data_IF_664894894743
#
_entry.id   IF_664894894743
#
_cell.length_a   1.000
_cell.length_b   1.000
_cell.length_c   1.000
_cell.angle_alpha   90.00
_cell.angle_beta   90.00
_cell.angle_gamma   90.00
#
_symmetry.space_group_name_H-M   'P 1'
#
loop_
_entity.id
_entity.type
_entity.pdbx_description
1 polymer ?
#
# COMPACT_ATOMS: atom_id res chain seq x y z
N UNK A 1 21.46 37.82 -0.98
CA UNK A 1 20.56 38.09 -0.38
C UNK A 1 19.30 37.88 -0.95
N UNK A 2 19.08 36.37 -1.44
CA UNK A 2 17.42 36.23 -1.95
C UNK A 2 17.34 34.55 -1.07
N UNK A 3 16.66 34.17 -0.46
CA UNK A 3 15.75 33.23 -0.30
C UNK A 3 14.05 33.02 -0.56
N UNK A 4 14.04 31.94 -0.97
CA UNK A 4 12.54 31.49 -0.67
C UNK A 4 11.73 32.06 -1.31
N UNK A 5 11.47 31.62 -2.73
CA UNK A 5 9.52 31.55 -2.69
C UNK A 5 9.23 30.44 -3.53
N UNK A 6 9.48 29.08 -3.15
CA UNK A 6 8.50 27.50 -4.53
C UNK A 6 7.91 27.14 -3.14
N UNK A 7 6.88 27.37 -2.33
CA UNK A 7 6.24 26.12 -1.14
C UNK A 7 5.06 26.80 -0.97
N UNK A 8 4.37 27.96 -1.63
CA UNK A 8 2.88 28.04 -1.44
C UNK A 8 2.42 27.58 -1.82
N UNK A 9 1.94 26.23 -2.59
CA UNK A 9 0.64 25.62 -3.22
C UNK A 9 0.26 24.69 -1.80
N UNK A 10 1.01 23.87 -1.45
CA UNK A 10 0.75 22.66 -0.76
C UNK A 10 0.81 22.72 1.15
N UNK A 11 1.46 24.06 1.32
CA UNK A 11 1.36 24.44 2.53
C UNK A 11 0.36 25.24 2.69
N UNK A 12 -0.90 26.17 1.71
CA UNK A 12 -1.82 26.50 1.43
C UNK A 12 -3.08 25.86 1.92
N UNK A 13 -2.75 24.08 1.68
CA UNK A 13 -3.50 22.96 1.26
C UNK A 13 -3.31 22.31 3.36
N UNK A 14 -2.69 23.09 3.96
CA UNK A 14 -2.44 22.27 5.10
C UNK A 14 -1.17 21.12 5.08
N UNK A 15 -0.54 21.32 3.96
CA UNK A 15 0.10 19.76 3.87
C UNK A 15 1.55 20.24 4.80
N UNK A 16 1.84 19.64 5.62
CA UNK A 16 3.47 19.15 5.71
C UNK A 16 4.84 18.87 4.54
N UNK A 17 5.60 19.64 4.42
CA UNK A 17 6.60 18.90 3.53
C UNK A 17 7.61 17.99 4.46
N UNK A 18 8.43 16.72 3.82
CA UNK A 18 9.04 16.02 4.42
C UNK A 18 10.15 15.46 3.64
N UNK A 19 11.22 15.63 3.80
CA UNK A 19 11.97 15.63 2.90
C UNK A 19 13.21 14.03 3.13
N UNK A 20 13.70 13.18 2.30
CA UNK A 20 13.79 12.01 2.47
C UNK A 20 15.78 12.76 2.79
N UNK A 21 16.64 11.49 3.51
CA UNK A 21 17.91 11.84 3.05
C UNK A 21 18.54 12.03 1.66
N UNK A 22 19.35 13.22 1.47
CA UNK A 22 20.13 12.74 0.43
C UNK A 22 20.97 11.52 0.19
N UNK A 23 20.31 10.94 -1.07
CA UNK A 23 21.37 9.85 -1.66
C UNK A 23 21.40 8.21 -0.70
N UNK A 24 19.85 8.54 -0.29
CA UNK A 24 19.40 7.18 0.81
C UNK A 24 17.88 6.72 0.11
N UNK A 25 17.99 5.63 -0.49
CA UNK A 25 17.14 5.07 -1.80
C UNK A 25 16.33 4.13 -0.31
N UNK A 26 16.54 3.70 0.51
CA UNK A 26 16.03 3.18 1.56
C UNK A 26 14.70 3.99 2.28
N UNK A 27 14.54 5.17 2.19
CA UNK A 27 13.96 6.15 2.93
C UNK A 27 12.67 6.18 2.58
N UNK A 28 12.13 5.70 1.20
CA UNK A 28 11.20 5.33 0.80
C UNK A 28 10.55 3.88 -0.12
N UNK A 29 11.04 2.76 0.90
CA UNK A 29 10.45 1.42 0.04
C UNK A 29 9.12 1.21 -0.31
N UNK A 30 8.26 2.00 0.21
CA UNK A 30 6.94 1.15 -0.03
C UNK A 30 6.87 1.95 -1.46
N UNK A 31 7.25 3.19 -1.72
CA UNK A 31 7.27 3.54 -3.84
C UNK A 31 7.71 3.03 -4.11
N UNK A 32 9.32 2.47 -3.70
CA UNK A 32 9.79 1.96 -4.49
C UNK A 32 9.39 0.64 -5.23
N UNK A 33 8.96 -0.20 -4.09
CA UNK A 33 8.32 -1.34 -4.47
C UNK A 33 7.34 -1.65 -4.82
N UNK A 34 6.03 -0.41 -5.17
CA UNK A 34 4.98 -0.07 -6.03
C UNK A 34 5.60 -0.02 -7.77
N UNK A 35 6.71 1.20 -7.35
CA UNK A 35 6.98 1.06 -9.08
C UNK A 35 7.91 -0.24 -9.79
N UNK A 36 8.65 -0.97 -8.73
CA UNK A 36 8.78 -2.30 -8.88
C UNK A 36 7.73 -3.21 -9.70
N UNK A 37 6.73 -3.49 -8.93
CA UNK A 37 5.53 -4.22 -9.49
C UNK A 37 4.88 -3.33 -10.76
N UNK A 38 4.98 -2.20 -11.11
CA UNK A 38 4.45 -1.27 -11.91
C UNK A 38 5.28 -1.86 -13.72
N UNK A 39 7.15 -1.84 -13.34
CA UNK A 39 7.96 -2.25 -14.35
C UNK A 39 7.99 -3.61 -14.57
N UNK A 40 7.46 -4.43 -13.51
CA UNK A 40 7.12 -5.95 -13.51
C UNK A 40 6.30 -6.59 -13.96
N UNK A 41 4.94 -5.86 -14.29
CA UNK A 41 3.83 -6.34 -14.26
C UNK A 41 3.64 -6.80 -15.60
N UNK A 42 3.18 -8.17 -16.17
CA UNK A 42 3.33 -8.79 -17.65
C UNK A 42 2.89 -8.10 -18.21
N UNK A 43 1.77 -7.05 -18.38
CA UNK A 43 1.23 -5.77 -19.23
C UNK A 43 2.33 -4.89 -19.76
N UNK A 44 3.53 -4.84 -18.98
CA UNK A 44 4.24 -3.39 -19.11
C UNK A 44 4.78 -3.79 -20.44
N UNK A 45 5.11 -2.75 -21.55
CA UNK A 45 5.31 -2.10 -22.44
C UNK A 45 6.85 -2.40 -22.87
N UNK A 46 7.35 -3.74 -23.61
CA UNK A 46 8.80 -3.79 -23.28
C UNK A 46 9.58 -3.44 -24.08
N UNK A 47 8.73 -2.50 -25.42
CA UNK A 47 9.37 -1.52 -26.36
C UNK A 47 9.16 0.10 -26.07
N UNK A 48 8.67 0.01 -24.89
CA UNK A 48 8.30 1.51 -23.94
C UNK A 48 7.19 1.97 -24.59
N UNK A 49 6.23 3.36 -24.45
CA UNK A 49 5.40 4.11 -24.82
C UNK A 49 5.27 4.79 -26.19
N UNK A 50 4.75 4.77 -27.18
CA UNK A 50 4.80 5.86 -28.37
C UNK A 50 4.32 6.87 -27.96
N UNK A 51 3.54 7.49 -27.04
CA UNK A 51 3.38 8.99 -26.50
C UNK A 51 3.26 8.66 -25.01
N UNK A 52 2.88 10.28 -24.68
CA UNK A 52 2.16 10.76 -23.39
C UNK A 52 0.84 10.16 -23.01
N UNK A 53 -0.15 10.64 -23.95
CA UNK A 53 -1.25 9.56 -24.11
C UNK A 53 -1.13 8.03 -23.87
N UNK A 54 -0.81 7.76 -24.49
CA UNK A 54 -0.59 6.20 -24.43
C UNK A 54 -0.11 5.61 -22.82
N UNK A 55 0.78 6.16 -21.88
CA UNK A 55 1.31 5.96 -20.97
C UNK A 55 0.36 6.52 -19.69
N UNK A 56 -0.77 7.53 -20.23
CA UNK A 56 -1.36 7.96 -19.14
C UNK A 56 -2.55 6.95 -19.24
N UNK A 57 -2.92 7.04 -20.12
CA UNK A 57 -4.13 5.76 -20.48
C UNK A 57 -3.95 3.80 -19.75
N UNK A 58 -2.47 3.58 -20.09
CA UNK A 58 -2.17 2.28 -19.28
C UNK A 58 -1.84 2.21 -17.93
N UNK A 59 -1.29 3.85 -17.17
CA UNK A 59 -1.35 4.02 -15.56
C UNK A 59 -2.43 4.10 -15.20
N UNK A 60 -3.37 4.34 -15.96
CA UNK A 60 -5.07 4.48 -15.10
C UNK A 60 -5.52 2.84 -15.22
N UNK A 61 -5.20 1.99 -16.17
CA UNK A 61 -5.26 0.61 -16.01
C UNK A 61 -4.78 -0.06 -15.32
N UNK A 62 -3.69 0.30 -15.44
CA UNK A 62 -2.56 -0.27 -14.13
C UNK A 62 -2.80 -0.41 -12.78
N UNK A 63 -3.54 1.00 -12.56
CA UNK A 63 -4.10 2.01 -11.39
C UNK A 63 -5.12 0.91 -10.88
N UNK A 64 -6.20 1.14 -11.83
CA UNK A 64 -7.81 0.11 -11.37
C UNK A 64 -7.28 -1.10 -11.12
N UNK A 65 -6.59 -2.00 -11.95
CA UNK A 65 -6.38 -3.15 -11.47
C UNK A 65 -5.58 -3.41 -10.10
N UNK A 66 -4.49 -2.56 -9.71
CA UNK A 66 -3.83 -2.48 -8.48
C UNK A 66 -4.85 -2.05 -7.58
N UNK A 67 -5.58 -1.44 -7.42
CA UNK A 67 -6.37 -0.69 -6.77
C UNK A 67 -7.35 -1.77 -6.02
N UNK A 68 -8.06 -1.64 -7.60
CA UNK A 68 -9.75 -2.27 -7.54
C UNK A 68 -9.72 -4.61 -7.56
N UNK A 69 -8.86 -4.70 -7.96
CA UNK A 69 -9.21 -5.88 -8.63
C UNK A 69 -8.12 -6.93 -7.99
N UNK A 70 -7.16 -6.77 -7.85
CA UNK A 70 -6.00 -7.58 -7.42
C UNK A 70 -5.90 -7.44 -6.03
N UNK A 71 -5.97 -9.20 -5.38
CA UNK A 71 -5.50 -8.97 -3.88
C UNK A 71 -4.56 -9.46 -3.64
N UNK A 72 -4.23 -8.58 -2.66
CA UNK A 72 -2.40 -8.41 -2.54
C UNK A 72 -2.55 -9.56 -1.26
N UNK A 73 -1.50 -10.28 -0.72
CA UNK A 73 -0.98 -11.43 0.11
C UNK A 73 -0.60 -10.71 1.01
N UNK A 74 -0.05 -9.64 0.73
CA UNK A 74 0.90 -8.42 2.21
C UNK A 74 -0.12 -8.07 2.80
N UNK A 75 -1.83 -8.11 2.57
CA UNK A 75 -3.09 -7.74 3.23
C UNK A 75 -4.12 -8.77 3.17
N UNK A 76 -3.66 -9.70 3.27
CA UNK A 76 -4.22 -10.62 3.76
C UNK A 76 -5.67 -11.04 2.32
N UNK A 77 -5.58 -11.16 1.36
CA UNK A 77 -5.86 -11.02 -0.26
C UNK A 77 -7.19 -10.11 -0.46
N UNK A 78 -6.73 -8.64 0.23
CA UNK A 78 -7.72 -7.39 0.12
C UNK A 78 -7.87 -6.95 -0.79
N UNK A 79 -8.42 -6.15 -1.62
CA UNK A 79 -7.79 -5.15 -2.69
C UNK A 79 -7.15 -3.99 -1.88
N UNK A 80 -6.46 -3.02 -2.00
CA UNK A 80 -5.97 -2.15 -1.96
C UNK A 80 -7.35 -1.02 -1.33
N UNK A 81 -8.14 -0.74 -2.17
CA UNK A 81 -9.25 -0.24 -2.57
C UNK A 81 -10.01 -0.20 -0.89
N UNK A 82 -10.35 -1.66 -0.87
CA UNK A 82 -10.97 -1.83 0.41
C UNK A 82 -10.70 -1.69 1.61
N UNK A 83 -9.10 -2.14 1.86
CA UNK A 83 -8.43 -1.65 3.01
C UNK A 83 -8.54 -0.29 3.34
N UNK A 84 -8.49 0.45 2.59
CA UNK A 84 -8.49 2.93 2.57
C UNK A 84 -9.51 2.68 3.06
N UNK A 85 -10.76 1.91 2.62
CA UNK A 85 -12.18 2.18 2.62
C UNK A 85 -12.69 1.38 4.12
N UNK A 86 -12.09 0.64 5.00
CA UNK A 86 -12.47 -0.11 6.02
C UNK A 86 -12.73 -1.16 5.47
N UNK A 87 -13.46 -1.53 4.65
CA UNK A 87 -14.14 -2.71 3.78
C UNK A 87 -13.36 -4.46 3.97
N UNK A 88 -12.43 -4.37 4.56
CA UNK A 88 -11.28 -5.55 4.83
C UNK A 88 -11.72 -6.06 5.67
N UNK A 89 -12.21 -5.66 6.78
CA UNK A 89 -12.28 -6.28 8.12
C UNK A 89 -13.79 -7.41 7.50
N UNK A 90 -14.96 -6.96 7.07
CA UNK A 90 -16.41 -7.77 6.61
C UNK A 90 -15.53 -8.68 5.85
N UNK A 91 -14.92 -8.66 4.94
CA UNK A 91 -14.31 -9.43 3.77
C UNK A 91 -13.69 -10.74 4.69
N UNK A 92 -12.49 -10.46 5.64
CA UNK A 92 -11.61 -11.36 6.23
C UNK A 92 -12.53 -11.98 7.15
N UNK A 93 -13.65 -11.44 7.81
CA UNK A 93 -15.05 -12.29 8.74
C UNK A 93 -15.41 -13.07 7.55
N UNK A 94 -15.93 -12.75 6.76
CA UNK A 94 -16.85 -13.81 5.85
C UNK A 94 -15.61 -14.80 5.32
N UNK A 95 -14.20 -14.40 5.41
CA UNK A 95 -13.55 -15.42 4.56
C UNK A 95 -13.12 -16.19 5.66
N UNK A 96 -13.22 -15.96 7.03
CA UNK A 96 -12.84 -16.75 8.14
C UNK A 96 -13.71 -17.80 8.43
N UNK A 97 -15.40 -17.55 8.29
CA UNK A 97 -16.32 -18.40 8.41
C UNK A 97 -16.47 -19.57 7.37
N UNK A 98 -15.95 -19.30 6.13
CA UNK A 98 -15.98 -20.33 5.30
C UNK A 98 -14.99 -21.21 5.34
N UNK A 99 -13.77 -20.55 5.83
CA UNK A 99 -12.31 -21.58 6.37
C UNK A 99 -13.01 -22.35 7.55
N UNK A 100 -13.60 -21.68 8.79
CA UNK A 100 -14.25 -22.81 9.61
C UNK A 100 -15.03 -23.80 9.10
N UNK A 101 -16.25 -23.27 8.71
CA UNK A 101 -17.45 -24.51 8.01
C UNK A 101 -16.39 -25.60 6.90
N UNK A 102 -15.45 -25.25 6.12
CA UNK A 102 -14.61 -26.12 5.31
C UNK A 102 -13.74 -27.08 6.54
N UNK A 103 -13.45 -26.77 7.39
CA UNK A 103 -12.60 -27.62 8.20
C UNK A 103 -13.09 -28.22 9.31
N UNK A 104 -14.58 -27.51 9.43
CA UNK A 104 -15.63 -28.68 10.33
C UNK A 104 -16.34 -29.64 9.36
N UNK A 105 -16.76 -29.54 8.06
CA UNK A 105 -17.31 -30.76 6.98
C UNK A 105 -16.38 -31.77 7.12
N UNK A 106 -14.64 -31.64 6.64
CA UNK A 106 -13.63 -32.22 6.49
C UNK A 106 -12.67 -32.16 7.09
N UNK A 107 -13.04 -32.34 8.30
CA UNK A 107 -11.44 -32.23 9.26
C UNK A 107 -9.80 -32.88 9.04
N UNK A 108 -10.46 -34.05 8.37
CA UNK A 108 -8.72 -34.60 7.73
C UNK A 108 -7.94 -34.44 6.89
N UNK A 109 -8.77 -33.03 6.40
CA UNK A 109 -8.29 -32.64 4.85
C UNK A 109 -7.17 -31.59 6.06
N UNK A 110 -6.82 -31.15 7.11
CA UNK A 110 -6.51 -30.22 7.91
C UNK A 110 -5.58 -30.16 8.77
N UNK A 111 -3.77 -29.74 8.58
CA UNK A 111 -2.76 -30.49 9.68
C UNK A 111 -3.35 -29.77 10.59
N UNK A 112 -3.64 -28.24 10.98
CA UNK A 112 -3.75 -27.73 12.14
C UNK A 112 -5.00 -26.59 11.98
N UNK A 113 -4.67 -25.70 12.30
CA UNK A 113 -5.61 -24.18 12.26
C UNK A 113 -5.73 -23.66 10.96
N UNK A 114 -7.09 -23.07 10.83
CA UNK A 114 -7.01 -21.92 9.67
C UNK A 114 -6.18 -20.94 9.47
N UNK A 115 -6.07 -20.62 8.66
CA UNK A 115 -5.01 -19.25 8.28
C UNK A 115 -5.87 -18.26 8.91
N UNK A 116 -5.26 -17.50 9.66
CA UNK A 116 -5.67 -16.25 10.26
C UNK A 116 -5.71 -15.13 9.61
N UNK A 117 -6.99 -14.86 9.12
CA UNK A 117 -7.89 -13.72 8.26
C UNK A 117 -7.94 -12.36 9.34
N UNK A 118 -7.12 -11.82 9.70
CA UNK A 118 -7.06 -10.65 10.76
C UNK A 118 -7.19 -9.74 9.70
N UNK A 119 -7.12 -8.37 9.82
CA UNK A 119 -6.81 -7.15 9.37
C UNK A 119 -5.26 -6.58 9.59
N UNK A 120 -4.57 -6.55 8.60
CA UNK A 120 -3.27 -5.83 8.79
C UNK A 120 -3.14 -5.04 9.52
N UNK A 121 -2.75 -4.90 10.82
CA UNK A 121 -2.17 -3.48 11.40
C UNK A 121 -1.66 -2.36 10.80
N UNK A 122 -1.13 -1.19 11.41
CA UNK A 122 -0.41 -0.50 11.13
C UNK A 122 1.29 -1.27 11.10
N UNK A 123 2.04 -0.33 10.32
CA UNK A 123 3.34 -1.10 9.90
C UNK A 123 4.13 0.16 9.84
N UNK A 124 5.14 -0.14 10.51
CA UNK A 124 6.75 0.67 10.58
C UNK A 124 7.95 0.25 9.80
N UNK A 125 8.28 1.52 9.09
CA UNK A 125 9.20 0.96 8.18
C UNK A 125 10.77 1.16 9.00
N UNK A 126 10.75 1.67 9.68
CA UNK A 126 11.46 2.52 10.51
C UNK A 126 11.12 3.06 11.99
N UNK A 127 10.87 1.96 12.98
CA UNK A 127 9.83 2.59 14.45
C UNK A 127 11.02 3.90 14.57
N UNK A 128 10.44 4.68 14.77
CA UNK A 128 11.42 6.00 15.39
C UNK A 128 12.06 5.73 16.80
N UNK A 129 12.92 6.35 17.52
CA UNK A 129 12.80 6.47 18.68
C UNK A 129 11.52 7.07 19.97
N UNK A 130 11.32 6.72 20.69
CA UNK A 130 10.31 6.81 21.25
C UNK A 130 10.21 8.40 21.54
N UNK A 131 11.36 9.22 21.72
CA UNK A 131 11.47 10.65 22.20
C UNK A 131 10.90 11.59 20.86
N UNK A 132 11.51 11.05 19.57
CA UNK A 132 11.35 11.58 18.18
C UNK A 132 10.17 11.29 17.79
N UNK A 133 9.25 9.87 17.97
CA UNK A 133 7.86 9.77 18.05
C UNK A 133 6.85 11.19 18.79
N UNK A 134 7.19 11.01 20.07
CA UNK A 134 6.70 12.40 20.96
C UNK A 134 6.63 13.98 20.32
N UNK A 135 8.16 13.99 19.99
CA UNK A 135 8.25 15.23 19.76
C UNK A 135 7.23 15.82 18.14
N UNK A 136 7.59 14.77 17.25
CA UNK A 136 6.80 14.65 15.83
C UNK A 136 5.10 15.04 16.49
N UNK A 137 4.69 14.51 17.40
CA UNK A 137 3.37 14.39 17.99
C UNK A 137 2.89 15.72 18.49
N UNK A 138 3.91 16.55 19.14
CA UNK A 138 3.84 18.13 19.70
C UNK A 138 4.08 18.62 18.28
N UNK A 139 4.20 18.82 17.08
CA UNK A 139 4.63 19.84 16.56
C UNK A 139 3.40 19.85 14.99
N UNK A 140 2.05 18.74 15.60
CA UNK A 140 1.19 18.74 14.80
C UNK A 140 -0.20 19.50 15.33
#
# INVERSE_FOLDING_TARGET
>A
MVLSDRHHGITQLGMLMSHSRPRVSNDNPYSEALFRTVKYCPAWPTKGFTSLVAVRKWMLTFEHAYNKQHLHSGINFVTPADRHRGADAQRLADRKAVYERAKRLNPKRWSGDIRRWEATGSVSLNPGKPQEIERNKDAA
#
